data_IF_869444168569
#
_entry.id   IF_869444168569
#
_cell.length_a   1.000
_cell.length_b   1.000
_cell.length_c   1.000
_cell.angle_alpha   90.00
_cell.angle_beta   90.00
_cell.angle_gamma   90.00
#
_symmetry.space_group_name_H-M   'P 1'
#
loop_
_entity.id
_entity.type
_entity.pdbx_description
1 polymer ?
#
# COMPACT_ATOMS: atom_id res chain seq x y z
N UNK A 1 19.26 -49.69 48.57
CA UNK A 1 19.60 -48.89 49.36
C UNK A 1 20.74 -49.08 49.08
N UNK A 2 21.61 -47.48 49.22
CA UNK A 2 23.13 -46.82 48.87
C UNK A 2 24.09 -47.63 48.04
N UNK A 3 25.20 -46.95 47.30
CA UNK A 3 25.39 -45.40 47.21
C UNK A 3 26.34 -45.35 46.25
N UNK A 4 26.76 -44.12 45.85
CA UNK A 4 27.83 -44.19 44.91
C UNK A 4 29.08 -42.88 45.70
N UNK A 5 30.18 -42.60 45.45
CA UNK A 5 31.19 -42.43 43.90
C UNK A 5 32.30 -42.60 44.61
N UNK A 6 33.51 -42.87 43.52
CA UNK A 6 34.51 -42.29 44.12
C UNK A 6 35.42 -41.69 42.40
N UNK A 7 35.62 -40.44 42.86
CA UNK A 7 36.80 -39.75 41.79
C UNK A 7 38.07 -39.54 41.69
N UNK A 8 38.20 -39.88 40.50
CA UNK A 8 39.39 -38.74 39.97
C UNK A 8 41.30 -39.63 39.88
N UNK A 9 42.13 -39.49 39.32
CA UNK A 9 42.20 -37.69 38.79
C UNK A 9 43.35 -38.04 37.56
N UNK A 10 42.61 -36.19 36.64
CA UNK A 10 43.80 -35.72 35.84
C UNK A 10 45.32 -36.06 35.10
N UNK A 11 45.10 -36.26 33.56
CA UNK A 11 45.76 -35.76 32.51
C UNK A 11 45.84 -35.04 32.00
N UNK A 12 46.48 -34.25 31.99
CA UNK A 12 47.23 -32.54 30.93
C UNK A 12 47.80 -32.90 29.95
N UNK A 13 47.45 -32.10 28.99
CA UNK A 13 48.53 -31.53 27.85
C UNK A 13 47.68 -32.24 26.68
N UNK A 14 47.99 -31.52 25.46
CA UNK A 14 48.59 -30.11 24.81
C UNK A 14 48.23 -29.81 23.23
N UNK A 15 48.21 -28.28 22.91
CA UNK A 15 47.87 -28.33 21.91
C UNK A 15 48.72 -28.38 20.98
N UNK A 16 48.35 -28.58 19.66
CA UNK A 16 48.90 -27.74 18.43
C UNK A 16 48.10 -26.95 17.47
N UNK A 17 48.23 -25.93 17.33
CA UNK A 17 47.83 -25.46 16.23
C UNK A 17 48.41 -26.01 14.82
N UNK A 18 47.08 -25.60 13.74
CA UNK A 18 47.12 -26.19 12.67
C UNK A 18 46.26 -25.04 11.70
N UNK A 19 47.24 -24.25 10.83
CA UNK A 19 46.62 -23.51 9.98
C UNK A 19 46.43 -23.91 8.51
N UNK A 20 45.52 -23.65 7.97
CA UNK A 20 45.04 -24.05 6.93
C UNK A 20 43.52 -23.17 6.26
N UNK A 21 43.65 -22.45 5.17
CA UNK A 21 43.05 -21.65 4.68
C UNK A 21 41.47 -21.36 4.11
N UNK A 22 41.58 -20.07 4.06
CA UNK A 22 40.15 -19.07 3.17
C UNK A 22 39.02 -19.74 2.61
N UNK A 23 38.01 -19.04 3.28
CA UNK A 23 36.61 -18.76 2.65
C UNK A 23 36.66 -17.84 2.54
N UNK A 24 36.64 -16.84 1.60
CA UNK A 24 36.27 -15.60 0.99
C UNK A 24 35.04 -15.94 1.58
N UNK A 25 34.31 -14.69 2.40
CA UNK A 25 33.46 -14.36 3.12
C UNK A 25 32.49 -13.43 1.98
N UNK A 26 31.66 -14.02 1.37
CA UNK A 26 30.96 -13.00 0.27
C UNK A 26 30.27 -11.94 1.42
N UNK A 27 29.97 -10.71 1.11
CA UNK A 27 29.37 -9.81 1.97
C UNK A 27 28.14 -10.03 2.08
N UNK A 28 27.70 -10.05 3.26
CA UNK A 28 26.39 -10.34 3.51
C UNK A 28 25.96 -8.71 3.94
N UNK A 29 26.16 -8.17 2.72
CA UNK A 29 24.66 -7.11 3.05
C UNK A 29 23.37 -7.31 3.10
N UNK A 30 23.53 -7.72 3.85
CA UNK A 30 21.91 -7.76 4.61
C UNK A 30 21.61 -6.50 5.54
N UNK A 31 20.57 -5.78 5.11
CA UNK A 31 20.56 -4.50 5.49
C UNK A 31 19.66 -4.71 6.86
N UNK A 32 20.16 -5.24 8.04
CA UNK A 32 19.71 -5.37 9.27
C UNK A 32 19.01 -3.82 9.52
N UNK A 33 17.74 -4.08 8.90
CA UNK A 33 16.86 -2.82 10.09
C UNK A 33 16.62 -3.43 11.38
N UNK A 34 17.77 -2.88 12.07
CA UNK A 34 17.42 -3.10 13.72
C UNK A 34 16.53 -2.31 14.60
N UNK A 35 15.31 -2.59 14.32
CA UNK A 35 14.49 -2.08 15.31
C UNK A 35 14.61 -2.46 16.59
N UNK A 36 15.37 -1.27 16.88
CA UNK A 36 15.50 -0.99 18.59
C UNK A 36 14.44 -1.12 19.40
N UNK A 37 14.96 -2.03 20.48
CA UNK A 37 14.10 -2.54 21.64
C UNK A 37 13.50 -1.46 22.55
N UNK A 38 13.88 -0.25 22.20
CA UNK A 38 13.50 1.27 22.52
C UNK A 38 12.49 2.04 21.53
N UNK A 39 12.50 1.62 20.35
CA UNK A 39 12.15 2.48 19.68
C UNK A 39 10.29 1.31 19.42
N UNK A 40 9.90 1.16 20.02
CA UNK A 40 8.09 0.83 19.95
C UNK A 40 7.82 1.75 19.18
N UNK A 41 7.29 1.46 18.00
CA UNK A 41 6.32 2.43 16.87
C UNK A 41 5.63 3.48 17.83
N UNK A 42 6.41 5.13 17.60
CA UNK A 42 5.82 5.90 19.24
C UNK A 42 4.07 5.55 19.17
N UNK A 43 3.60 5.42 20.51
CA UNK A 43 1.91 5.40 20.72
C UNK A 43 1.23 6.25 19.79
N UNK A 44 1.67 7.52 19.48
CA UNK A 44 1.65 8.24 18.34
C UNK A 44 0.95 7.85 16.96
N UNK A 45 2.05 7.26 16.75
CA UNK A 45 1.85 6.61 15.02
C UNK A 45 0.95 5.56 14.67
N UNK A 46 -0.10 5.04 16.20
CA UNK A 46 -1.05 4.20 16.08
C UNK A 46 -2.41 5.26 15.86
N UNK A 47 -2.20 5.80 16.43
CA UNK A 47 -3.42 6.78 16.78
C UNK A 47 -4.06 7.55 15.72
N UNK A 48 -3.03 7.87 14.15
CA UNK A 48 -3.89 8.38 13.46
C UNK A 48 -5.43 7.59 12.29
N UNK A 49 -6.31 7.35 13.72
CA UNK A 49 -7.74 7.14 13.03
C UNK A 49 -8.02 8.14 11.95
N UNK A 50 -8.41 6.81 10.44
CA UNK A 50 -8.45 7.72 9.63
C UNK A 50 -10.05 9.14 9.60
N UNK A 51 -9.19 10.31 9.53
CA UNK A 51 -10.39 11.47 9.45
C UNK A 51 -11.14 11.08 8.25
N UNK A 52 -12.58 10.74 8.64
CA UNK A 52 -13.43 10.68 7.37
C UNK A 52 -13.28 12.15 6.28
N UNK A 53 -12.94 11.77 4.98
CA UNK A 53 -12.86 12.65 4.47
C UNK A 53 -14.30 12.79 3.52
N UNK A 54 -15.59 13.66 4.52
CA UNK A 54 -16.78 13.77 4.12
C UNK A 54 -16.49 14.45 2.40
N UNK A 55 -16.67 13.60 1.64
CA UNK A 55 -16.90 13.99 0.07
C UNK A 55 -17.97 14.91 0.67
N UNK A 56 -17.50 16.42 0.07
CA UNK A 56 -18.60 17.38 0.01
C UNK A 56 -18.83 17.50 -1.94
N UNK A 57 -19.87 16.61 -1.91
CA UNK A 57 -20.68 17.03 -3.09
C UNK A 57 -20.98 18.47 -3.31
N UNK A 58 -19.82 19.23 -3.68
CA UNK A 58 -20.29 20.80 -4.20
C UNK A 58 -21.53 19.94 -5.46
N UNK A 59 -23.03 20.25 -5.71
CA UNK A 59 -23.92 20.22 -6.76
C UNK A 59 -23.78 21.94 -6.89
N UNK A 60 -22.85 21.50 -8.34
CA UNK A 60 -22.92 22.76 -9.15
C UNK A 60 -24.06 22.94 -9.93
N UNK A 61 -25.35 23.51 -9.17
CA UNK A 61 -26.00 23.61 -10.09
C UNK A 61 -26.11 24.78 -11.72
N UNK A 62 -26.02 24.46 -12.86
CA UNK A 62 -25.96 25.11 -13.79
C UNK A 62 -27.34 25.62 -14.03
N UNK A 63 -27.37 26.73 -13.57
CA UNK A 63 -28.99 27.84 -14.10
C UNK A 63 -28.23 28.06 -15.73
N UNK A 64 -28.71 27.17 -16.55
CA UNK A 64 -29.64 27.57 -17.69
C UNK A 64 -30.43 28.93 -17.84
N UNK A 65 -29.87 29.89 -18.27
CA UNK A 65 -30.85 30.76 -18.53
C UNK A 65 -31.34 31.29 -19.65
N UNK A 66 -32.66 30.63 -20.57
CA UNK A 66 -32.92 30.44 -21.33
C UNK A 66 -33.43 31.57 -21.47
N UNK A 67 -33.19 32.35 -22.40
CA UNK A 67 -33.77 34.42 -23.34
C UNK A 67 -35.41 33.78 -23.96
N UNK A 68 -36.26 33.95 -23.84
CA UNK A 68 -37.48 33.96 -25.03
C UNK A 68 -37.12 34.89 -26.16
N UNK A 69 -37.33 35.20 -27.10
CA UNK A 69 -37.52 35.89 -28.21
C UNK A 69 -38.68 36.91 -28.00
N UNK A 70 -39.22 37.78 -28.81
CA UNK A 70 -39.12 37.90 -30.40
C UNK A 70 -39.67 39.07 -30.57
N UNK A 71 -38.73 40.35 -31.34
CA UNK A 71 -39.24 41.43 -31.76
C UNK A 71 -39.35 41.99 -32.80
N UNK A 72 -39.96 41.51 -33.51
CA UNK A 72 -40.16 41.83 -35.27
C UNK A 72 -40.50 43.36 -35.70
N UNK A 73 -38.95 43.97 -36.23
CA UNK A 73 -39.31 45.07 -36.93
C UNK A 73 -38.35 44.44 -38.66
N UNK A 74 -39.60 44.82 -39.80
CA UNK A 74 -39.86 44.50 -40.96
C UNK A 74 -38.82 45.54 -41.59
N UNK A 75 -37.91 45.38 -42.47
CA UNK A 75 -37.59 46.28 -43.60
C UNK A 75 -36.74 45.37 -44.58
N UNK A 76 -37.73 45.11 -45.85
CA UNK A 76 -38.00 44.45 -47.32
C UNK A 76 -36.58 46.07 -47.58
N UNK A 77 -35.07 45.73 -47.49
CA UNK A 77 -34.65 45.61 -49.39
C UNK A 77 -33.67 44.65 -50.06
N UNK A 78 -34.56 44.44 -50.73
CA UNK A 78 -33.72 43.60 -51.99
C UNK A 78 -33.16 44.38 -52.30
N UNK A 79 -31.33 44.06 -52.62
CA UNK A 79 -30.83 44.23 -53.51
C UNK A 79 -30.00 42.92 -54.24
N UNK A 80 -30.11 42.17 -54.75
CA UNK A 80 -29.81 41.11 -55.09
C UNK A 80 -28.30 41.55 -56.16
N UNK A 81 -27.14 41.54 -55.34
CA UNK A 81 -26.07 41.86 -56.03
C UNK A 81 -25.14 40.51 -56.20
N UNK A 82 -25.74 39.45 -57.05
CA UNK A 82 -25.05 38.19 -57.15
C UNK A 82 -23.65 38.87 -57.75
N UNK A 83 -22.65 38.35 -56.83
CA UNK A 83 -21.32 37.45 -56.55
C UNK A 83 -21.48 36.06 -56.28
N UNK A 84 -22.05 35.65 -57.31
CA UNK A 84 -21.95 33.89 -57.13
C UNK A 84 -20.33 34.07 -57.13
N UNK A 85 -19.97 33.63 -55.82
CA UNK A 85 -18.88 32.81 -55.46
C UNK A 85 -19.65 31.20 -55.95
N UNK A 86 -19.82 30.97 -57.34
CA UNK A 86 -19.99 29.49 -57.49
C UNK A 86 -19.06 29.44 -56.69
N UNK A 87 -19.09 27.62 -55.71
CA UNK A 87 -17.89 26.87 -55.06
C UNK A 87 -18.67 25.80 -56.48
N UNK A 88 -17.66 26.36 -57.31
CA UNK A 88 -17.10 25.27 -58.60
C UNK A 88 -16.89 24.24 -57.87
N UNK A 89 -17.60 23.15 -57.76
CA UNK A 89 -16.94 22.03 -57.15
C UNK A 89 -15.93 21.42 -57.55
N UNK A 90 -14.44 22.13 -56.79
CA UNK A 90 -13.42 21.87 -57.41
C UNK A 90 -13.27 20.56 -56.98
N UNK A 91 -12.47 19.58 -57.56
CA UNK A 91 -12.14 18.14 -57.13
C UNK A 91 -11.54 18.79 -56.42
N UNK A 92 -11.65 18.26 -55.16
CA UNK A 92 -10.63 18.07 -53.87
C UNK A 92 -9.59 17.45 -53.86
N UNK A 93 -8.44 17.67 -54.27
CA UNK A 93 -7.04 17.14 -54.57
C UNK A 93 -6.94 16.96 -52.88
N UNK A 94 -6.56 15.66 -52.14
CA UNK A 94 -5.82 15.75 -51.24
C UNK A 94 -4.76 16.67 -51.16
N UNK A 95 -5.18 17.64 -49.80
CA UNK A 95 -4.53 18.63 -49.05
C UNK A 95 -2.90 17.77 -48.58
N UNK A 96 -1.93 18.00 -48.97
CA UNK A 96 -0.56 17.25 -48.87
C UNK A 96 -0.70 17.76 -46.67
N UNK A 97 -1.02 18.94 -46.84
CA UNK A 97 -1.74 19.48 -44.87
C UNK A 97 -2.44 18.15 -44.12
N UNK A 98 -3.59 17.84 -45.19
CA UNK A 98 -4.12 17.14 -44.50
C UNK A 98 -3.62 16.00 -43.62
N UNK A 99 -2.69 14.92 -44.65
CA UNK A 99 -2.32 14.18 -44.34
C UNK A 99 -1.17 14.17 -42.87
N UNK A 100 -0.47 15.44 -42.95
CA UNK A 100 0.57 16.25 -41.92
C UNK A 100 -0.22 16.03 -40.41
N UNK A 101 -1.71 17.33 -40.78
CA UNK A 101 -2.33 17.24 -39.98
C UNK A 101 -2.88 16.11 -39.08
N UNK A 102 -3.58 14.83 -40.27
CA UNK A 102 -4.23 13.53 -39.87
C UNK A 102 -3.00 12.80 -38.99
N UNK A 103 -1.71 12.84 -39.46
CA UNK A 103 -0.34 12.24 -38.84
C UNK A 103 -0.11 12.56 -37.60
N UNK A 104 -0.20 13.89 -37.67
CA UNK A 104 0.35 14.87 -36.31
C UNK A 104 -0.81 14.37 -35.05
N UNK A 105 -2.11 14.54 -35.17
CA UNK A 105 -2.86 14.08 -34.48
C UNK A 105 -2.74 12.44 -34.02
N UNK A 106 -3.00 11.42 -35.03
CA UNK A 106 -2.65 10.58 -34.58
C UNK A 106 -1.15 10.35 -33.58
N UNK A 107 0.08 10.95 -34.47
CA UNK A 107 1.26 10.79 -33.39
C UNK A 107 0.87 11.53 -31.56
N UNK A 108 0.32 12.54 -31.64
CA UNK A 108 -0.25 13.36 -30.34
C UNK A 108 -0.77 11.47 -29.39
N UNK A 109 -1.87 11.66 -30.21
CA UNK A 109 -2.78 10.43 -29.75
C UNK A 109 -2.04 9.07 -28.73
N UNK A 110 -1.38 8.61 -29.90
CA UNK A 110 -0.71 7.51 -29.30
C UNK A 110 0.15 7.69 -28.61
N UNK A 111 0.67 9.06 -28.72
CA UNK A 111 1.66 9.31 -27.50
C UNK A 111 0.85 9.29 -25.60
N UNK A 112 -0.48 9.99 -25.81
CA UNK A 112 -1.09 10.32 -25.01
C UNK A 112 -1.36 8.30 -24.58
N UNK A 113 -2.13 7.64 -25.10
CA UNK A 113 -2.18 6.38 -24.90
C UNK A 113 -1.04 5.34 -24.47
N UNK A 114 0.00 5.38 -25.08
CA UNK A 114 1.24 5.38 -24.33
C UNK A 114 1.52 5.44 -23.15
N UNK A 115 1.46 6.82 -22.55
CA UNK A 115 1.61 7.52 -21.25
C UNK A 115 0.82 6.57 -21.04
N UNK A 116 -0.62 6.80 -21.01
CA UNK A 116 -1.92 6.32 -19.92
C UNK A 116 -1.42 4.68 -19.81
N UNK A 117 -0.95 3.55 -20.59
CA UNK A 117 -0.58 2.53 -20.55
C UNK A 117 0.49 1.79 -19.99
N UNK A 118 1.58 3.16 -19.57
CA UNK A 118 2.77 2.63 -18.77
C UNK A 118 2.33 3.11 -17.38
N UNK A 119 1.35 3.90 -17.11
CA UNK A 119 1.19 4.16 -15.82
C UNK A 119 0.24 2.92 -15.37
N UNK A 120 -0.88 2.63 -16.55
CA UNK A 120 -1.53 1.34 -16.00
C UNK A 120 -0.70 -0.06 -15.25
N UNK A 121 0.62 -0.72 -16.18
CA UNK A 121 1.15 -1.49 -15.82
C UNK A 121 2.24 -0.77 -14.73
N UNK A 122 2.44 -0.04 -14.28
CA UNK A 122 3.29 0.18 -13.12
C UNK A 122 2.33 0.44 -11.58
N UNK A 123 1.07 0.44 -11.91
CA UNK A 123 -0.04 0.61 -10.99
C UNK A 123 -0.77 -0.69 -10.71
N UNK A 124 -0.63 -1.68 -11.78
CA UNK A 124 -0.49 -2.77 -11.43
C UNK A 124 0.29 -3.71 -10.65
N UNK A 125 1.53 -3.02 -11.10
CA UNK A 125 2.65 -3.94 -10.35
C UNK A 125 2.66 -3.82 -9.13
N UNK A 126 2.39 -2.24 -8.48
CA UNK A 126 2.24 -1.58 -7.44
C UNK A 126 1.19 -2.09 -6.28
N UNK A 127 -0.01 -2.19 -6.83
CA UNK A 127 -1.29 -3.27 -6.48
C UNK A 127 -1.12 -4.82 -6.04
N UNK A 128 -0.31 -5.48 -7.00
CA UNK A 128 0.50 -6.86 -6.61
C UNK A 128 1.40 -7.01 -5.23
N UNK A 129 2.31 -5.82 -4.91
CA UNK A 129 2.87 -5.88 -4.28
C UNK A 129 2.38 -5.38 -2.83
N UNK A 130 1.27 -4.88 -2.83
CA UNK A 130 -0.02 -4.16 -2.02
C UNK A 130 -0.87 -5.78 -1.51
N UNK A 131 -1.39 -6.35 -2.31
CA UNK A 131 -2.11 -7.45 -2.25
C UNK A 131 -0.82 -8.71 -1.62
N UNK A 132 -0.14 -8.77 -2.11
CA UNK A 132 1.00 -9.82 -1.14
C UNK A 132 1.25 -9.31 0.79
N UNK A 133 1.22 -8.17 0.40
CA UNK A 133 1.97 -7.32 2.26
C UNK A 133 0.50 -7.40 2.67
N UNK A 134 -0.68 -7.29 2.42
CA UNK A 134 -1.97 -7.80 2.99
C UNK A 134 -1.91 -9.10 3.41
N UNK A 135 -2.12 -10.03 2.48
CA UNK A 135 -1.90 -11.36 2.46
C UNK A 135 -0.72 -11.74 3.53
N UNK A 136 0.34 -11.46 3.52
CA UNK A 136 1.48 -11.71 4.70
C UNK A 136 0.67 -11.31 6.15
N UNK A 137 0.34 -10.02 6.02
CA UNK A 137 -0.92 -9.46 7.43
C UNK A 137 -1.51 -10.02 8.04
N UNK A 138 -2.62 -10.74 6.87
CA UNK A 138 -3.37 -11.71 7.04
C UNK A 138 -3.07 -13.08 7.61
N UNK A 139 -1.95 -13.72 7.03
CA UNK A 139 -1.38 -14.77 7.29
C UNK A 139 -0.91 -14.73 8.75
N UNK A 140 0.04 -13.78 9.10
CA UNK A 140 0.35 -13.56 10.72
C UNK A 140 -0.81 -13.07 11.29
N UNK A 141 -1.74 -12.39 11.25
CA UNK A 141 -2.88 -12.48 12.10
C UNK A 141 -3.38 -13.66 12.37
N UNK A 142 -4.02 -14.74 11.63
CA UNK A 142 -4.71 -15.91 11.66
C UNK A 142 -3.30 -16.97 11.76
N UNK A 143 -2.22 -17.07 12.65
CA UNK A 143 -1.25 -17.72 13.07
C UNK A 143 -1.36 -17.38 14.48
N UNK A 144 -1.67 -16.14 14.82
CA UNK A 144 -2.26 -15.66 16.48
C UNK A 144 -2.97 -16.87 17.54
N UNK A 145 -2.45 -17.22 18.68
CA UNK A 145 -3.59 -18.03 18.96
C UNK A 145 -3.50 -19.46 18.70
N UNK A 146 -2.49 -19.82 17.39
CA UNK A 146 -1.64 -21.23 17.05
C UNK A 146 -0.05 -21.11 16.90
N UNK A 147 0.18 -20.56 16.80
CA UNK A 147 1.79 -20.50 16.52
C UNK A 147 2.13 -19.51 17.27
N UNK A 148 1.97 -18.54 17.29
CA UNK A 148 1.83 -17.08 17.77
C UNK A 148 1.14 -17.25 19.45
N UNK A 149 1.67 -16.84 20.85
CA UNK A 149 0.89 -17.23 21.86
C UNK A 149 -0.35 -15.91 21.97
N UNK A 150 -1.39 -15.82 22.38
CA UNK A 150 -1.88 -14.32 22.59
C UNK A 150 -1.66 -14.19 23.76
N UNK A 151 -0.85 -13.27 23.90
CA UNK A 151 -0.03 -13.03 24.97
C UNK A 151 0.25 -11.65 24.95
N UNK A 152 0.36 -10.65 25.79
CA UNK A 152 1.21 -9.13 25.56
C UNK A 152 2.43 -9.41 25.41
N UNK A 153 2.69 -8.34 24.19
CA UNK A 153 4.21 -8.23 23.33
C UNK A 153 3.89 -8.24 21.73
N UNK A 154 5.08 -7.95 21.58
CA UNK A 154 5.72 -7.74 20.05
C UNK A 154 6.16 -9.02 19.82
N UNK A 155 6.10 -9.68 18.70
CA UNK A 155 6.37 -10.78 17.70
C UNK A 155 7.00 -10.50 16.67
N UNK A 156 8.40 -10.52 16.26
CA UNK A 156 8.81 -10.91 14.87
C UNK A 156 9.74 -12.13 14.60
N UNK A 157 10.39 -12.14 13.23
CA UNK A 157 11.50 -13.10 13.22
C UNK A 157 11.64 -12.67 11.30
N UNK A 158 12.27 -13.71 10.63
CA UNK A 158 12.99 -13.52 9.37
C UNK A 158 11.63 -13.01 8.02
N UNK A 159 12.17 -12.10 7.40
CA UNK A 159 11.89 -11.58 6.40
C UNK A 159 11.09 -12.46 5.53
N UNK A 160 9.71 -12.64 5.07
CA UNK A 160 8.75 -13.23 4.34
C UNK A 160 8.53 -12.72 3.40
N UNK A 161 8.74 -13.61 2.23
CA UNK A 161 8.40 -12.80 0.65
C UNK A 161 9.10 -10.87 0.33
N UNK A 162 10.13 -11.23 0.95
CA UNK A 162 11.01 -9.75 0.93
C UNK A 162 10.09 -8.82 1.62
N UNK A 163 9.33 -9.12 2.43
CA UNK A 163 8.89 -8.14 3.27
C UNK A 163 9.21 -8.38 4.88
N UNK A 164 9.72 -7.29 5.55
CA UNK A 164 9.49 -7.50 7.09
C UNK A 164 8.49 -7.56 7.77
N UNK A 165 8.00 -8.20 8.97
CA UNK A 165 6.63 -8.54 9.57
C UNK A 165 6.93 -8.05 10.65
N UNK A 166 5.70 -7.99 11.41
CA UNK A 166 5.72 -7.69 13.12
C UNK A 166 3.95 -7.78 13.28
N UNK A 167 4.28 -8.28 15.03
CA UNK A 167 2.68 -8.39 15.30
C UNK A 167 3.23 -7.74 16.87
N UNK A 168 1.63 -6.81 16.89
CA UNK A 168 2.01 -6.36 18.33
C UNK A 168 0.76 -6.71 19.07
N UNK A 169 0.55 -7.28 19.87
CA UNK A 169 -0.59 -7.60 21.10
C UNK A 169 -0.74 -6.95 22.42
N UNK A 170 -1.55 -6.29 22.34
CA UNK A 170 -1.98 -5.32 23.55
C UNK A 170 -3.07 -5.41 24.34
N UNK A 171 -3.19 -5.70 25.49
CA UNK A 171 -4.04 -5.33 26.30
C UNK A 171 -5.74 -4.42 26.01
N UNK A 172 -6.90 -5.31 25.44
CA UNK A 172 -7.96 -4.04 24.95
C UNK A 172 -8.95 -4.49 25.67
N UNK A 173 -9.15 -3.01 26.76
CA UNK A 173 -10.28 -2.69 27.70
C UNK A 173 -11.59 -1.97 26.93
N UNK A 174 -12.78 -3.10 26.30
CA UNK A 174 -14.15 -2.27 25.74
C UNK A 174 -14.14 -0.81 26.80
N UNK A 175 -14.52 0.44 26.15
CA UNK A 175 -15.02 1.42 26.63
C UNK A 175 -16.37 0.80 26.86
N UNK A 176 -17.21 1.31 27.85
CA UNK A 176 -19.02 1.55 28.10
C UNK A 176 -19.36 0.72 29.63
N UNK A 177 -20.29 0.95 29.85
CA UNK A 177 -21.18 0.53 30.93
C UNK A 177 -20.60 -1.20 31.51
N UNK A 178 -20.12 -2.18 30.25
CA UNK A 178 -20.21 -3.57 30.55
C UNK A 178 -18.39 -3.27 31.42
N UNK A 179 -18.02 -2.45 32.13
CA UNK A 179 -16.73 -1.70 33.25
C UNK A 179 -16.79 -2.91 33.99
N UNK A 180 -15.68 -3.48 33.77
CA UNK A 180 -14.81 -4.99 35.01
C UNK A 180 -15.67 -5.89 34.50
N UNK A 181 -17.10 -6.21 33.99
CA UNK A 181 -17.96 -7.34 33.88
C UNK A 181 -17.35 -7.98 32.73
N UNK A 182 -16.29 -8.06 32.04
CA UNK A 182 -15.82 -8.42 30.68
C UNK A 182 -15.43 -10.03 30.79
N UNK A 183 -16.35 -11.48 30.84
CA UNK A 183 -15.60 -12.80 30.99
C UNK A 183 -14.79 -13.08 30.32
N UNK A 184 -14.24 -12.36 29.78
CA UNK A 184 -13.21 -12.77 28.61
C UNK A 184 -12.26 -11.61 28.55
N UNK A 185 -10.83 -12.24 28.73
CA UNK A 185 -9.57 -10.97 28.57
C UNK A 185 -9.98 -10.58 26.71
N UNK A 186 -9.82 -9.56 26.99
CA UNK A 186 -9.84 -8.68 25.17
C UNK A 186 -8.26 -8.57 24.93
N UNK A 187 -7.62 -8.70 23.29
CA UNK A 187 -6.73 -8.32 23.12
C UNK A 187 -6.59 -7.12 22.06
N UNK A 188 -6.15 -6.39 21.47
CA UNK A 188 -5.59 -6.01 20.30
C UNK A 188 -4.49 -6.63 19.28
N UNK A 189 -4.79 -6.89 18.68
CA UNK A 189 -3.36 -7.49 17.90
C UNK A 189 -3.61 -6.87 16.53
N UNK A 190 -2.39 -6.00 16.41
CA UNK A 190 -1.54 -5.53 15.30
C UNK A 190 -1.02 -6.32 14.32
N UNK A 191 -0.91 -6.73 13.34
CA UNK A 191 0.18 -6.68 12.46
C UNK A 191 0.28 -5.61 11.10
N UNK A 192 1.86 -5.59 11.30
CA UNK A 192 2.43 -5.11 10.22
C UNK A 192 3.10 -5.99 9.19
N UNK A 193 2.86 -5.28 7.94
CA UNK A 193 3.68 -5.94 6.65
C UNK A 193 4.37 -4.64 5.83
N UNK A 194 5.89 -5.11 5.95
CA UNK A 194 6.86 -3.38 5.44
C UNK A 194 7.62 -3.74 4.38
N UNK A 195 7.94 -3.41 3.29
CA UNK A 195 8.63 -3.47 2.52
C UNK A 195 9.65 -2.01 1.76
N UNK A 196 10.98 -2.36 1.15
CA UNK A 196 11.46 -1.27 0.86
C UNK A 196 10.32 -0.18 -1.06
N UNK A 197 10.55 0.47 -0.72
CA UNK A 197 9.68 1.27 -2.13
C UNK A 197 11.02 2.31 -2.54
N UNK A 198 10.90 2.69 -3.96
CA UNK A 198 11.61 3.78 -4.35
C UNK A 198 11.33 5.14 -3.28
N UNK A 199 10.64 5.46 -2.93
CA UNK A 199 9.94 6.94 -2.10
C UNK A 199 10.43 5.99 -0.68
N UNK A 200 11.15 5.20 0.01
CA UNK A 200 11.51 4.85 1.45
C UNK A 200 10.04 3.26 1.61
N UNK A 201 10.64 3.04 2.90
CA UNK A 201 9.38 1.87 3.79
C UNK A 201 8.13 2.42 3.21
N UNK A 202 7.58 1.54 2.48
CA UNK A 202 5.99 1.24 2.62
C UNK A 202 5.97 0.23 3.97
N UNK A 203 4.24 -0.05 4.01
CA UNK A 203 3.56 -0.99 5.39
C UNK A 203 2.58 -0.88 4.85
N UNK A 204 2.02 -1.76 5.44
CA UNK A 204 0.25 -2.28 5.70
C UNK A 204 0.02 -2.51 7.19
N UNK A 205 -0.65 -1.97 7.58
CA UNK A 205 -1.16 -2.30 9.42
C UNK A 205 -2.77 -2.83 8.91
N UNK A 206 -2.79 -4.12 9.84
CA UNK A 206 -4.44 -4.17 10.42
C UNK A 206 -4.25 -4.78 11.45
N UNK A 207 -5.73 -4.40 12.24
CA UNK A 207 -5.80 -4.43 13.31
C UNK A 207 -7.16 -5.76 13.55
N UNK A 208 -7.35 -6.41 14.64
CA UNK A 208 -8.39 -7.26 15.06
C UNK A 208 -8.27 -7.00 16.77
N UNK A 209 -9.29 -7.28 17.11
CA UNK A 209 -9.78 -7.75 18.45
C UNK A 209 -10.09 -9.02 18.14
N UNK A 210 -9.11 -9.53 19.53
CA UNK A 210 -9.20 -11.08 19.96
C UNK A 210 -9.27 -11.17 21.02
N UNK A 211 -10.54 -12.04 21.24
CA UNK A 211 -10.79 -13.00 22.90
C UNK A 211 -9.80 -14.20 23.73
N UNK A 212 -8.72 -13.81 24.28
CA UNK A 212 -8.24 -14.73 25.05
C UNK A 212 -9.01 -15.58 25.92
N UNK A 213 -8.55 -16.43 26.86
CA UNK A 213 -9.55 -17.51 27.53
C UNK A 213 -10.61 -16.49 28.84
N UNK A 214 -10.96 -16.79 29.23
CA UNK A 214 -11.95 -16.46 30.10
C UNK A 214 -10.57 -16.17 31.76
N UNK A 215 -10.66 -15.01 31.89
CA UNK A 215 -9.61 -14.65 32.99
C UNK A 215 -10.18 -15.31 34.42
N UNK A 216 -10.70 -16.38 34.76
CA UNK A 216 -10.66 -17.15 35.81
C UNK A 216 -11.47 -18.21 36.01
N UNK A 217 -10.30 -19.53 35.94
CA UNK A 217 -11.02 -20.12 37.50
C UNK A 217 -9.57 -20.78 37.69
#
# INVERSE_FOLDING_TARGET
>A
MSGAPLARPCCRGVEPQGAGPQGAGLPQHGLHVQWRQGDGLPRAAIEHAPRVIRAQRRHAVLHVRSRPGLGSATRLTLRPSGHGYRRRGGERGFSLLEVLVAFAILALSLGVLLQIFSRALNTTALNETYSRAVALAEAKLDRVGIAIPLEEGVYSGEPEDGMDWIISIEPYQPGGWLGDAAAFASYQVTAVAAWPSASGTRRVTLRTIRLGPESGL
#
